data_IF_509890823547
#
_entry.id   IF_509890823547
#
_cell.length_a   1.000
_cell.length_b   1.000
_cell.length_c   1.000
_cell.angle_alpha   90.00
_cell.angle_beta   90.00
_cell.angle_gamma   90.00
#
_symmetry.space_group_name_H-M   'P 1'
#
loop_
_entity.id
_entity.type
_entity.pdbx_description
1 polymer ?
#
# COMPACT_ATOMS: atom_id res chain seq x y z
N UNK A 1 -9.89 2.17 4.03
CA UNK A 1 -8.35 3.02 3.90
C UNK A 1 -8.17 4.02 5.14
N UNK A 2 -8.77 5.70 4.77
CA UNK A 2 -8.88 6.67 5.77
C UNK A 2 -9.10 6.34 7.13
N UNK A 3 -10.31 5.49 7.92
CA UNK A 3 -9.88 5.02 9.38
C UNK A 3 -9.04 4.49 9.76
N UNK A 4 -8.33 3.30 9.25
CA UNK A 4 -7.51 2.55 9.08
C UNK A 4 -5.82 3.24 9.74
N UNK A 5 -5.68 4.70 8.52
CA UNK A 5 -4.60 5.73 8.05
C UNK A 5 -5.39 6.39 9.63
N UNK A 6 -6.07 7.11 9.90
CA UNK A 6 -6.01 8.25 10.64
C UNK A 6 -5.71 7.90 12.24
N UNK A 7 -6.42 6.37 12.66
CA UNK A 7 -5.92 6.07 13.35
C UNK A 7 -4.97 5.40 14.08
N UNK A 8 -3.85 5.24 12.90
CA UNK A 8 -2.80 4.33 13.28
C UNK A 8 -3.04 2.89 13.24
N UNK A 9 -4.22 2.57 12.22
CA UNK A 9 -4.22 0.59 12.72
C UNK A 9 -3.54 0.62 11.67
N UNK A 10 -3.47 1.29 10.45
CA UNK A 10 -2.57 1.09 9.26
C UNK A 10 -1.47 2.11 9.83
N UNK A 11 -0.18 1.29 9.67
CA UNK A 11 1.20 2.45 9.19
C UNK A 11 2.04 2.67 8.59
N UNK A 12 2.05 2.08 7.88
CA UNK A 12 2.81 1.97 6.55
C UNK A 12 1.95 2.13 4.90
N UNK A 13 2.31 3.02 4.10
CA UNK A 13 1.47 3.29 2.90
C UNK A 13 1.63 1.70 1.89
N UNK A 14 2.70 0.85 2.10
CA UNK A 14 3.59 -0.28 1.04
C UNK A 14 2.13 -1.11 2.00
N UNK A 15 1.82 -1.23 3.11
CA UNK A 15 0.87 -2.44 3.71
C UNK A 15 -0.69 -2.42 2.74
N UNK A 16 -1.09 -0.74 2.56
CA UNK A 16 -1.98 -0.63 1.82
C UNK A 16 -2.17 -0.66 0.36
N UNK A 17 -0.70 -0.53 -0.05
CA UNK A 17 -0.87 -1.41 -1.59
C UNK A 17 -0.74 -3.44 -1.67
N UNK A 18 -0.03 -2.93 -0.99
CA UNK A 18 0.23 -5.10 -0.72
C UNK A 18 -1.19 -5.75 -0.51
N UNK A 19 -2.04 -4.74 0.24
CA UNK A 19 -3.67 -5.42 0.21
C UNK A 19 -4.52 -5.40 -0.80
N UNK A 20 -4.29 -3.83 -1.09
CA UNK A 20 -4.87 -4.26 -2.84
C UNK A 20 -4.61 -4.71 -3.74
N UNK A 21 -3.28 -5.57 -3.76
CA UNK A 21 -2.76 -6.21 -4.30
C UNK A 21 -2.97 -7.89 -3.96
N UNK A 22 -3.60 -7.84 -3.14
CA UNK A 22 -4.01 -9.44 -2.11
C UNK A 22 -5.24 -9.20 -2.75
N UNK A 23 -6.41 -7.98 -3.03
CA UNK A 23 -7.35 -8.07 -3.39
C UNK A 23 -7.80 -8.49 -4.61
N UNK A 24 -6.70 -7.92 -5.53
CA UNK A 24 -7.02 -8.42 -7.00
C UNK A 24 -6.85 -9.56 -7.35
N UNK A 25 -5.49 -10.24 -6.41
CA UNK A 25 -5.28 -11.61 -6.37
C UNK A 25 -6.84 -12.83 -6.06
N UNK A 26 -6.75 -12.18 -4.81
CA UNK A 26 -8.89 -12.74 -4.60
C UNK A 26 -9.73 -12.40 -6.15
N UNK A 27 -9.81 -11.38 -6.57
CA UNK A 27 -10.81 -10.99 -7.27
C UNK A 27 -10.49 -11.69 -9.11
N UNK A 28 -9.48 -12.38 -9.30
CA UNK A 28 -8.68 -12.34 -10.40
C UNK A 28 -8.30 -12.05 -11.39
N UNK A 29 -8.29 -10.33 -10.77
CA UNK A 29 -7.40 -9.30 -11.44
C UNK A 29 -6.15 -9.67 -12.19
N UNK A 30 -5.43 -10.41 -11.16
CA UNK A 30 -3.92 -10.73 -11.41
C UNK A 30 -3.71 -12.29 -10.82
N UNK A 31 -2.72 -12.63 -11.10
CA UNK A 31 -2.03 -14.13 -10.64
C UNK A 31 -0.85 -13.40 -10.44
N UNK A 32 -0.31 -14.49 -9.66
CA UNK A 32 1.32 -14.77 -8.91
C UNK A 32 1.45 -16.36 -9.94
N UNK A 33 2.99 -16.07 -10.60
CA UNK A 33 3.05 -17.39 -10.68
C UNK A 33 4.69 -17.11 -11.05
N UNK A 34 5.62 -18.30 -11.84
CA UNK A 34 7.04 -17.97 -12.04
C UNK A 34 7.26 -18.07 -13.29
N UNK A 35 8.22 -17.26 -14.05
CA UNK A 35 8.65 -17.00 -14.80
C UNK A 35 10.05 -16.59 -14.88
N UNK A 36 10.38 -16.54 -15.74
CA UNK A 36 12.24 -16.32 -16.73
C UNK A 36 12.67 -14.69 -16.58
N UNK A 37 12.97 -14.24 -15.76
CA UNK A 37 12.96 -12.90 -14.72
C UNK A 37 14.69 -12.78 -15.13
N UNK A 38 14.89 -11.16 -15.75
CA UNK A 38 16.60 -10.51 -15.76
C UNK A 38 16.39 -11.13 -17.41
N UNK A 39 17.19 -9.41 -17.34
CA UNK A 39 17.57 -9.43 -19.07
C UNK A 39 18.91 -9.85 -19.86
N UNK A 40 19.52 -10.56 -19.05
CA UNK A 40 20.98 -10.82 -19.50
C UNK A 40 20.61 -12.29 -19.08
N UNK A 41 20.81 -12.39 -17.11
CA UNK A 41 20.73 -13.95 -16.72
C UNK A 41 19.95 -14.27 -16.45
N UNK A 42 18.94 -14.95 -17.10
CA UNK A 42 17.55 -15.61 -16.80
C UNK A 42 17.64 -16.03 -15.81
N UNK A 43 16.73 -16.03 -14.80
CA UNK A 43 16.77 -16.90 -13.83
C UNK A 43 14.91 -17.40 -13.05
N UNK A 44 14.42 -18.04 -12.81
CA UNK A 44 13.10 -18.74 -12.64
C UNK A 44 13.03 -17.70 -11.41
N UNK A 45 11.97 -16.76 -11.34
CA UNK A 45 11.60 -15.90 -10.30
C UNK A 45 9.83 -15.72 -10.40
N UNK A 46 9.00 -15.10 -9.00
CA UNK A 46 8.00 -15.28 -8.89
C UNK A 46 7.30 -13.85 -9.74
N UNK A 47 6.69 -13.71 -10.06
CA UNK A 47 5.90 -12.75 -10.84
C UNK A 47 4.68 -12.14 -10.91
N UNK A 48 4.31 -10.90 -11.01
CA UNK A 48 2.65 -10.62 -11.33
C UNK A 48 2.02 -11.03 -12.66
N UNK A 49 1.19 -11.39 -12.76
CA UNK A 49 0.75 -11.15 -14.24
C UNK A 49 -0.30 -10.57 -14.04
N UNK A 50 -0.46 -9.89 -15.18
CA UNK A 50 -1.62 -8.44 -14.97
C UNK A 50 -2.78 -8.88 -15.85
N UNK A 51 -3.74 -9.48 -15.46
CA UNK A 51 -4.63 -9.97 -16.63
C UNK A 51 -4.89 -8.95 -17.28
N UNK A 52 -5.67 -9.37 -18.28
CA UNK A 52 -6.25 -7.87 -19.08
C UNK A 52 -7.94 -7.83 -18.59
N UNK A 53 -7.97 -7.25 -18.16
CA UNK A 53 -9.42 -6.60 -17.41
C UNK A 53 -9.62 -5.61 -18.10
N UNK A 54 -11.38 -5.67 -18.35
CA UNK A 54 -11.66 -4.25 -18.22
C UNK A 54 -11.96 -3.38 -17.21
N UNK A 55 -11.40 -2.23 -17.47
CA UNK A 55 -11.03 -1.62 -16.97
C UNK A 55 -12.42 -0.40 -16.29
N UNK A 56 -13.46 -0.64 -16.82
CA UNK A 56 -14.46 -0.40 -16.29
C UNK A 56 -14.90 -1.15 -15.04
N UNK A 57 -14.27 -2.40 -14.92
CA UNK A 57 -14.75 -3.46 -13.67
C UNK A 57 -14.19 -2.58 -12.48
N UNK A 58 -13.37 -1.64 -12.67
CA UNK A 58 -13.06 -1.19 -11.29
C UNK A 58 -13.96 -0.06 -10.80
N UNK A 59 -14.52 -0.07 -9.62
CA UNK A 59 -15.40 0.53 -8.68
C UNK A 59 -14.42 2.08 -8.09
N UNK A 60 -13.44 1.77 -7.83
CA UNK A 60 -12.23 2.50 -7.19
C UNK A 60 -11.04 3.18 -8.36
N UNK A 61 -11.71 4.87 -8.31
CA UNK A 61 -10.82 5.53 -9.65
C UNK A 61 -9.41 5.84 -9.28
N UNK A 62 -8.89 5.05 -7.81
CA UNK A 62 -7.63 4.80 -7.48
C UNK A 62 -7.03 3.71 -7.60
N UNK A 63 -7.78 2.81 -7.22
CA UNK A 63 -7.27 1.23 -7.63
C UNK A 63 -7.21 1.20 -9.04
N UNK A 64 -8.15 1.57 -10.03
CA UNK A 64 -7.53 1.42 -11.71
C UNK A 64 -6.80 2.24 -12.12
N UNK A 65 -6.09 3.81 -11.47
CA UNK A 65 -5.21 4.19 -11.30
C UNK A 65 -3.75 3.63 -11.62
N UNK A 66 -4.14 2.94 -9.72
CA UNK A 66 -2.66 2.03 -9.58
C UNK A 66 -2.72 0.67 -10.80
N UNK A 67 -3.75 0.54 -10.33
CA UNK A 67 -3.86 -1.02 -11.78
C UNK A 67 -2.93 -0.54 -13.06
N UNK A 68 -3.24 0.71 -13.54
CA UNK A 68 -2.92 1.15 -14.88
C UNK A 68 -0.77 1.50 -14.29
N UNK A 69 -0.65 2.07 -13.40
CA UNK A 69 0.73 2.24 -12.78
C UNK A 69 1.28 1.19 -12.85
N UNK A 70 1.07 -0.21 -12.89
CA UNK A 70 1.41 -1.41 -12.78
C UNK A 70 1.86 -1.94 -13.75
N UNK A 71 0.61 -1.97 -15.05
CA UNK A 71 0.67 -1.90 -16.61
C UNK A 71 2.34 -1.66 -17.13
N UNK A 72 2.08 -0.02 -16.53
CA UNK A 72 3.21 0.79 -17.24
C UNK A 72 4.08 0.16 -16.66
N UNK A 73 4.62 -0.29 -15.57
CA UNK A 73 5.31 -0.99 -14.81
C UNK A 73 6.27 -2.07 -15.48
N UNK A 74 6.01 -2.81 -16.32
CA UNK A 74 5.51 -4.18 -16.67
C UNK A 74 5.99 -4.26 -18.26
N UNK A 75 5.71 -3.44 -18.23
CA UNK A 75 5.25 -3.01 -20.18
C UNK A 75 4.31 -4.11 -20.67
N UNK A 76 4.73 -5.55 -20.39
CA UNK A 76 4.15 -6.35 -21.54
C UNK A 76 2.85 -7.22 -20.87
N UNK A 77 2.88 -6.76 -19.12
CA UNK A 77 1.68 -7.14 -18.35
C UNK A 77 2.22 -8.33 -17.14
N UNK A 78 3.48 -8.68 -17.25
CA UNK A 78 4.37 -9.53 -16.63
C UNK A 78 4.98 -8.61 -15.60
N UNK A 79 4.80 -8.86 -14.10
CA UNK A 79 5.44 -7.73 -13.14
C UNK A 79 6.45 -8.57 -12.62
N UNK A 80 7.73 -7.99 -12.88
CA UNK A 80 9.51 -8.28 -12.50
C UNK A 80 8.87 -7.11 -11.39
N UNK A 81 9.53 -7.68 -9.81
CA UNK A 81 9.73 -7.03 -8.46
C UNK A 81 11.14 -5.79 -8.83
N UNK A 82 11.70 -6.14 -9.55
CA UNK A 82 12.96 -4.93 -10.39
C UNK A 82 12.35 -4.08 -11.36
N UNK A 83 11.36 -4.46 -11.91
CA UNK A 83 10.64 -3.48 -12.99
C UNK A 83 9.69 -2.56 -11.99
N UNK A 84 8.71 -3.31 -11.33
CA UNK A 84 8.80 -2.01 -10.58
C UNK A 84 9.31 -0.96 -9.49
N UNK A 85 10.44 -1.69 -9.07
CA UNK A 85 11.40 -0.94 -8.32
C UNK A 85 12.13 0.10 -8.98
N UNK A 86 12.26 -0.14 -10.40
CA UNK A 86 12.41 1.17 -11.34
C UNK A 86 11.42 2.36 -11.85
N UNK A 87 10.30 1.71 -11.78
CA UNK A 87 9.16 2.53 -12.23
C UNK A 87 8.92 3.04 -11.15
N UNK A 88 8.67 3.02 -9.96
CA UNK A 88 8.92 3.79 -8.51
C UNK A 88 9.98 4.91 -8.54
N UNK A 89 11.36 4.17 -9.21
CA UNK A 89 12.33 5.27 -8.67
C UNK A 89 12.11 6.12 -10.18
N UNK A 90 11.40 5.98 -11.10
CA UNK A 90 11.62 7.07 -12.41
C UNK A 90 10.26 7.90 -11.92
N UNK A 91 8.90 7.29 -11.63
CA UNK A 91 7.48 8.01 -11.53
C UNK A 91 7.43 7.97 -9.97
N UNK A 92 8.73 8.51 -8.58
CA UNK A 92 8.60 8.78 -7.60
C UNK A 92 6.92 9.39 -7.31
N UNK A 93 6.91 10.73 -7.93
CA UNK A 93 5.57 11.60 -8.00
C UNK A 93 4.83 11.28 -8.05
N UNK A 94 4.40 10.26 -9.06
CA UNK A 94 2.91 9.56 -9.27
C UNK A 94 2.47 8.62 -8.27
N UNK A 95 3.53 7.84 -7.47
CA UNK A 95 3.15 6.49 -6.59
C UNK A 95 3.23 7.74 -5.43
N UNK A 96 3.93 8.26 -5.20
CA UNK A 96 4.01 8.68 -3.56
C UNK A 96 2.77 9.50 -3.49
N UNK A 97 1.96 10.81 -4.92
CA UNK A 97 1.12 11.28 -4.38
C UNK A 97 -0.45 10.44 -4.67
N UNK A 98 -0.03 9.34 -5.47
CA UNK A 98 -1.33 7.96 -5.55
C UNK A 98 -1.69 7.96 -3.71
N UNK A 99 -0.87 7.50 -3.10
CA UNK A 99 -1.41 7.63 -1.61
C UNK A 99 -1.98 8.80 -0.89
N UNK A 100 -1.65 9.55 -1.44
CA UNK A 100 -2.39 11.02 -0.42
C UNK A 100 -3.79 11.28 -1.09
N UNK A 101 -3.91 11.00 -2.20
CA UNK A 101 -5.48 11.00 -3.45
C UNK A 101 -6.19 10.18 -2.67
N UNK A 102 -5.46 8.90 -2.58
CA UNK A 102 -6.47 7.59 -2.21
C UNK A 102 -7.05 8.25 -0.83
N UNK A 103 -6.43 8.80 0.47
CA UNK A 103 -6.74 9.28 1.64
C UNK A 103 -7.26 10.34 1.42
N UNK A 104 -6.93 11.43 0.21
CA UNK A 104 -8.48 12.59 0.37
C UNK A 104 -9.42 11.95 -0.20
N UNK A 105 -9.60 11.27 -1.42
CA UNK A 105 -10.67 10.37 -1.82
C UNK A 105 -11.80 9.92 -0.82
N UNK A 106 -11.13 8.90 0.05
CA UNK A 106 -11.87 8.25 1.18
C UNK A 106 -12.72 9.43 1.97
N UNK A 107 -11.52 10.48 2.47
CA UNK A 107 -12.08 11.22 2.87
C UNK A 107 -13.28 12.06 2.75
N UNK A 108 -12.99 12.59 1.51
CA UNK A 108 -14.55 13.50 0.62
C UNK A 108 -15.47 12.74 0.28
N UNK A 109 -15.05 10.97 0.75
CA UNK A 109 -16.81 10.16 0.34
C UNK A 109 -16.89 10.37 1.97
N UNK A 110 -16.42 10.15 3.27
CA UNK A 110 -17.31 10.12 4.86
C UNK A 110 -17.21 11.39 5.18
N UNK A 111 -16.91 12.68 4.36
CA UNK A 111 -17.86 13.85 4.53
C UNK A 111 -19.32 14.11 3.43
N UNK A 112 -19.01 13.42 2.86
CA UNK A 112 -20.15 13.48 1.56
C UNK A 112 -21.81 12.55 2.41
N UNK A 113 -20.99 11.62 3.00
CA UNK A 113 -21.65 10.61 3.77
C UNK A 113 -22.37 11.00 4.94
N UNK A 114 -21.38 12.31 5.43
CA UNK A 114 -22.04 13.08 6.60
C UNK A 114 -21.48 12.40 8.22
N UNK A 115 -20.32 11.30 7.56
CA UNK A 115 -19.19 10.81 8.68
C UNK A 115 -18.24 11.77 9.13
N UNK A 116 -18.09 12.62 8.52
CA UNK A 116 -16.79 13.94 8.92
C UNK A 116 -17.60 15.17 8.37
N UNK A 117 -17.45 15.88 9.42
CA UNK A 117 -17.88 17.26 9.53
C UNK A 117 -16.42 18.27 9.56
N UNK A 118 -16.71 19.02 8.62
CA UNK A 118 -15.68 19.98 8.61
C UNK A 118 -15.87 20.99 9.09
N UNK A 119 -15.62 22.07 10.03
CA UNK A 119 -15.44 23.34 10.51
C UNK A 119 -14.14 24.28 10.54
N UNK A 120 -14.54 25.85 10.68
CA UNK A 120 -13.74 26.75 10.43
C UNK A 120 -13.54 27.15 11.58
N UNK A 121 -12.55 26.54 12.12
CA UNK A 121 -12.02 27.50 13.25
C UNK A 121 -10.85 28.57 13.21
N UNK A 122 -10.99 29.70 14.37
CA UNK A 122 -9.79 29.99 14.32
C UNK A 122 -9.10 30.28 15.60
N UNK A 123 -7.63 30.04 14.99
CA UNK A 123 -6.73 30.34 15.80
C UNK A 123 -6.21 31.66 15.90
N UNK A 124 -6.05 32.44 17.18
CA UNK A 124 -5.67 33.75 16.74
C UNK A 124 -6.34 34.83 15.87
N UNK A 125 -6.02 35.99 16.14
CA UNK A 125 -6.99 36.71 15.59
C UNK A 125 -7.27 36.80 13.62
N UNK A 126 -6.13 36.13 13.17
CA UNK A 126 -5.54 36.27 11.93
C UNK A 126 -5.82 34.60 11.15
N UNK A 127 -5.44 33.44 12.47
CA UNK A 127 -5.68 32.31 11.42
C UNK A 127 -6.74 31.47 11.18
N UNK A 128 -7.38 31.13 10.41
CA UNK A 128 -8.11 29.89 10.03
C UNK A 128 -7.76 29.11 9.88
N UNK A 129 -8.30 27.77 10.69
CA UNK A 129 -8.03 26.27 9.91
C UNK A 129 -9.20 25.67 10.17
N UNK A 130 -9.26 24.45 9.28
CA UNK A 130 -10.13 23.75 8.67
C UNK A 130 -9.82 22.25 10.13
N UNK A 131 -11.46 22.04 10.90
CA UNK A 131 -11.36 21.30 12.29
C UNK A 131 -12.09 20.16 11.60
N UNK A 132 -11.68 18.78 11.75
CA UNK A 132 -12.43 17.36 10.72
C UNK A 132 -12.54 17.03 12.53
N UNK A 133 -14.11 16.95 12.50
CA UNK A 133 -14.31 15.96 13.44
C UNK A 133 -15.35 15.02 12.74
N UNK A 134 -14.88 14.13 13.76
CA UNK A 134 -15.74 12.73 12.85
C UNK A 134 -16.63 12.35 14.08
N UNK A 135 -17.76 11.51 13.82
CA UNK A 135 -19.23 11.07 14.30
C UNK A 135 -19.04 9.79 15.07
N UNK A 136 -19.54 9.93 16.35
CA UNK A 136 -19.41 8.67 17.08
C UNK A 136 -19.49 7.38 16.04
N UNK A 137 -20.33 7.29 15.25
CA UNK A 137 -20.57 6.09 14.18
C UNK A 137 -19.14 5.60 13.42
N UNK A 138 -18.38 6.58 12.71
CA UNK A 138 -17.02 6.76 12.62
C UNK A 138 -16.08 6.42 13.53
N UNK A 139 -16.21 6.56 14.68
CA UNK A 139 -15.19 6.06 15.86
C UNK A 139 -15.31 4.88 16.32
N UNK A 140 -16.57 4.49 16.83
CA UNK A 140 -17.08 2.92 16.69
C UNK A 140 -16.89 1.73 15.50
N UNK A 141 -16.16 2.31 14.15
CA UNK A 141 -16.18 1.87 13.39
C UNK A 141 -14.68 1.15 13.32
N UNK A 142 -14.01 2.83 13.86
CA UNK A 142 -12.22 2.30 13.68
C UNK A 142 -11.85 1.15 15.24
N UNK A 143 -13.16 1.52 16.62
CA UNK A 143 -12.88 0.35 17.39
C UNK A 143 -13.11 -1.26 17.04
N UNK A 144 -14.13 -1.21 16.04
CA UNK A 144 -14.65 -2.38 15.83
C UNK A 144 -12.70 -3.00 14.77
N UNK A 145 -12.35 -2.03 13.57
CA UNK A 145 -11.46 -2.23 13.27
C UNK A 145 -9.87 -2.62 14.14
N UNK A 146 -9.91 -1.59 15.04
CA UNK A 146 -9.03 -2.44 15.97
C UNK A 146 -9.01 -3.66 16.86
N UNK A 147 -10.48 -4.26 16.85
CA UNK A 147 -10.83 -4.93 17.61
C UNK A 147 -10.12 -6.11 16.74
N UNK A 148 -10.94 -5.96 14.95
CA UNK A 148 -10.44 -6.75 14.12
C UNK A 148 -8.87 -7.29 14.25
N UNK A 149 -7.91 -6.51 14.26
CA UNK A 149 -6.45 -6.47 14.12
C UNK A 149 -6.29 -7.08 15.82
N UNK A 150 -6.56 -7.21 16.60
CA UNK A 150 -6.24 -7.76 18.17
C UNK A 150 -6.77 -8.94 17.97
N UNK A 151 -8.13 -9.63 17.18
CA UNK A 151 -8.75 -10.77 16.94
C UNK A 151 -7.80 -11.40 16.01
N UNK A 152 -6.92 -11.25 15.40
CA UNK A 152 -5.88 -11.92 13.99
C UNK A 152 -4.89 -11.95 14.33
N UNK A 153 -4.71 -10.87 15.40
CA UNK A 153 -2.99 -10.95 16.19
C UNK A 153 -3.22 -12.69 17.48
N UNK A 154 -4.58 -12.53 17.82
CA UNK A 154 -4.76 -13.72 19.45
C UNK A 154 -5.27 -14.73 18.65
N UNK A 155 -5.51 -15.06 17.46
CA UNK A 155 -6.18 -16.31 16.58
C UNK A 155 -5.90 -17.30 17.06
N UNK A 156 -4.31 -17.56 17.25
CA UNK A 156 -3.90 -18.41 17.54
C UNK A 156 -3.84 -18.85 18.90
N UNK A 157 -4.95 -18.37 19.71
CA UNK A 157 -4.69 -18.76 21.49
C UNK A 157 -6.53 -19.25 21.34
N UNK A 158 -6.99 -19.57 20.24
CA UNK A 158 -8.31 -20.18 20.16
C UNK A 158 -8.45 -21.06 19.93
N UNK A 159 -8.42 -22.32 20.66
CA UNK A 159 -7.74 -23.78 20.04
C UNK A 159 -9.58 -24.60 19.65
N UNK A 160 -10.47 -23.68 19.63
CA UNK A 160 -11.78 -24.23 19.28
C UNK A 160 -12.76 -23.52 17.89
N UNK A 161 -12.12 -23.14 17.09
CA UNK A 161 -12.89 -22.44 15.97
C UNK A 161 -12.97 -23.33 14.71
N UNK A 162 -14.36 -23.18 14.61
CA UNK A 162 -14.75 -24.10 13.30
C UNK A 162 -14.74 -24.06 12.21
N UNK A 163 -14.41 -24.84 11.29
CA UNK A 163 -14.33 -24.76 9.59
C UNK A 163 -15.13 -23.65 9.05
N UNK A 164 -15.98 -23.05 9.88
CA UNK A 164 -16.68 -21.42 9.35
C UNK A 164 -15.96 -20.20 8.85
N UNK A 165 -15.20 -20.57 9.48
CA UNK A 165 -13.73 -19.45 10.00
C UNK A 165 -12.83 -19.51 8.78
N UNK A 166 -12.25 -20.18 8.15
CA UNK A 166 -11.29 -20.77 7.16
C UNK A 166 -12.61 -20.15 5.77
N UNK A 167 -13.37 -20.17 5.37
CA UNK A 167 -14.32 -19.43 4.02
C UNK A 167 -13.76 -18.41 4.07
N UNK A 168 -13.38 -17.43 5.22
CA UNK A 168 -13.05 -15.57 5.60
C UNK A 168 -11.71 -15.52 5.47
N UNK A 169 -10.97 -16.58 5.25
CA UNK A 169 -9.25 -16.98 5.42
C UNK A 169 -8.53 -15.51 4.35
N UNK A 170 -9.45 -15.72 3.16
CA UNK A 170 -8.70 -14.95 2.23
C UNK A 170 -8.97 -13.04 2.49
N UNK A 171 -10.01 -12.91 3.33
CA UNK A 171 -10.33 -11.68 3.42
C UNK A 171 -9.92 -11.35 5.01
N UNK A 172 -9.69 -12.35 5.63
CA UNK A 172 -8.59 -12.24 7.02
C UNK A 172 -7.40 -11.81 6.35
N UNK A 173 -6.45 -12.45 5.27
CA UNK A 173 -5.38 -11.57 5.02
C UNK A 173 -4.92 -10.80 4.39
N UNK A 174 -6.31 -10.00 3.43
CA UNK A 174 -6.36 -8.56 2.82
C UNK A 174 -6.26 -8.39 4.49
N UNK A 175 -7.44 -7.80 5.12
CA UNK A 175 -7.38 -7.02 5.78
C UNK A 175 -5.60 -7.26 7.08
N UNK A 176 -5.37 -8.53 7.37
CA UNK A 176 -3.86 -8.42 7.89
C UNK A 176 -2.91 -8.01 7.34
N UNK A 177 -2.98 -7.93 6.03
CA UNK A 177 -2.23 -7.07 5.00
C UNK A 177 -2.21 -5.38 5.23
N UNK A 178 -3.04 -5.27 4.87
CA UNK A 178 -3.40 -3.41 5.84
C UNK A 178 -3.21 -3.40 6.88
N UNK A 179 -3.22 -4.23 7.87
CA UNK A 179 -2.62 -3.52 9.11
C UNK A 179 -1.45 -3.66 9.64
N UNK A 180 -0.46 -4.88 8.35
CA UNK A 180 1.13 -4.91 8.35
C UNK A 180 1.61 -6.17 9.29
N UNK A 181 0.53 -6.76 9.83
CA UNK A 181 0.21 -8.32 10.26
C UNK A 181 0.26 -9.55 9.58
N UNK A 182 -0.30 -9.54 7.73
CA UNK A 182 -0.27 -10.69 7.37
C UNK A 182 0.84 -11.66 7.04
N UNK A 183 2.04 -11.88 7.38
CA UNK A 183 2.68 -12.69 7.50
C UNK A 183 2.86 -13.36 8.83
N UNK A 184 2.74 -12.81 10.00
CA UNK A 184 2.29 -13.63 11.35
C UNK A 184 0.83 -14.22 11.24
N UNK A 185 -0.59 -13.67 10.75
CA UNK A 185 -1.48 -14.43 10.18
C UNK A 185 -1.39 -15.38 9.53
N UNK A 186 -0.69 -15.48 8.13
CA UNK A 186 -0.79 -16.54 7.17
C UNK A 186 -0.22 -17.59 8.07
N UNK A 187 1.11 -17.26 8.58
CA UNK A 187 1.88 -18.16 9.31
C UNK A 187 1.07 -18.75 10.36
N UNK A 188 0.24 -18.10 11.43
CA UNK A 188 -0.71 -19.05 11.91
C UNK A 188 -1.92 -19.88 11.58
N UNK A 189 -2.28 -19.43 10.44
CA UNK A 189 -3.21 -20.08 9.74
C UNK A 189 -2.42 -21.76 9.04
N UNK A 190 -1.34 -21.32 8.50
CA UNK A 190 -0.95 -22.44 7.85
C UNK A 190 -0.26 -23.69 9.24
N UNK A 191 -0.05 -23.16 9.96
CA UNK A 191 0.11 -24.35 11.35
C UNK A 191 -1.10 -24.75 11.52
N UNK A 192 -2.20 -24.02 12.10
CA UNK A 192 -3.34 -24.69 12.12
C UNK A 192 -4.17 -25.27 11.29
N UNK A 193 -4.09 -24.92 9.87
CA UNK A 193 -5.45 -25.17 9.08
C UNK A 193 -4.54 -25.63 7.62
N UNK A 194 -3.65 -26.25 7.55
CA UNK A 194 -2.32 -26.71 6.47
C UNK A 194 -2.97 -26.87 5.06
N UNK A 195 -4.42 -27.84 5.35
CA UNK A 195 -5.06 -28.69 4.62
C UNK A 195 -5.69 -26.98 3.88
N UNK A 196 -6.30 -26.14 4.56
CA UNK A 196 -7.19 -24.42 4.01
C UNK A 196 -6.29 -23.91 3.06
N UNK A 197 -5.12 -23.88 3.78
CA UNK A 197 -4.23 -22.88 2.79
C UNK A 197 -3.34 -23.40 1.86
N UNK A 198 -3.32 -25.19 1.58
CA UNK A 198 -3.25 -25.57 0.32
C UNK A 198 -4.56 -25.67 -0.59
N UNK A 199 -5.81 -25.70 0.01
CA UNK A 199 -6.61 -24.99 -0.97
C UNK A 199 -7.04 -23.66 -1.62
N UNK A 200 -6.71 -23.08 -0.59
CA UNK A 200 -6.24 -21.74 -1.50
C UNK A 200 -5.29 -21.48 -2.47
N UNK A 201 -5.81 -21.31 -3.44
CA UNK A 201 -4.77 -21.87 -4.88
C UNK A 201 -4.46 -20.00 -5.07
N UNK A 202 -4.45 -19.28 -3.91
CA UNK A 202 -4.36 -17.69 -4.51
C UNK A 202 -3.09 -16.96 -2.87
N UNK A 203 -3.46 -18.12 -2.21
CA UNK A 203 -2.32 -17.57 -0.90
C UNK A 203 -1.63 -18.33 -0.37
N UNK A 204 -0.43 -18.73 -0.95
CA UNK A 204 0.85 -19.29 -0.64
C UNK A 204 1.38 -18.43 0.71
N UNK A 205 2.04 -18.95 1.56
CA UNK A 205 2.46 -17.79 2.47
C UNK A 205 3.89 -17.21 1.64
N UNK A 206 4.39 -17.73 0.37
CA UNK A 206 5.28 -17.23 -0.26
C UNK A 206 5.09 -15.98 -1.46
N UNK A 207 3.56 -16.27 -1.36
CA UNK A 207 2.89 -14.93 -2.21
C UNK A 207 2.57 -13.90 -1.43
N UNK A 208 2.49 -14.24 -0.38
CA UNK A 208 2.47 -12.56 0.72
C UNK A 208 3.54 -12.40 0.91
N UNK A 209 4.70 -12.88 0.70
CA UNK A 209 6.37 -12.45 1.81
C UNK A 209 6.30 -11.78 -0.39
N UNK A 210 6.41 -12.18 -1.22
CA UNK A 210 6.69 -11.87 -2.42
C UNK A 210 5.90 -10.54 -2.62
N UNK A 211 4.58 -10.33 -2.57
CA UNK A 211 3.98 -9.11 -2.64
C UNK A 211 4.08 -8.07 -1.41
N UNK A 212 4.52 -8.55 -0.37
CA UNK A 212 4.81 -7.25 0.31
C UNK A 212 6.35 -7.13 0.20
N UNK A 213 7.18 -8.06 0.13
CA UNK A 213 8.90 -7.25 -0.58
C UNK A 213 8.37 -6.40 -1.81
N UNK A 214 7.85 -6.60 -2.74
CA UNK A 214 7.41 -6.26 -4.11
C UNK A 214 6.96 -4.31 -3.59
N UNK A 215 6.11 -4.60 -3.16
CA UNK A 215 5.35 -2.94 -2.08
C UNK A 215 6.05 -2.49 -1.40
N UNK A 216 7.62 -3.23 -0.37
CA UNK A 216 7.93 -2.60 0.47
C UNK A 216 9.02 -2.10 -0.57
N UNK A 217 9.76 -2.79 -1.83
CA UNK A 217 10.81 -2.31 -2.11
C UNK A 217 10.40 -1.26 -3.62
N UNK A 218 9.31 -1.36 -4.06
CA UNK A 218 9.02 -0.04 -4.72
C UNK A 218 8.86 1.36 -3.99
N UNK A 219 7.73 1.16 -3.22
CA UNK A 219 8.28 2.24 -2.30
C UNK A 219 9.31 3.25 -1.70
N UNK A 220 10.20 1.98 -1.39
CA UNK A 220 11.51 2.42 -0.67
C UNK A 220 12.03 3.15 -1.77
N UNK A 221 12.43 2.53 -3.01
CA UNK A 221 12.94 3.22 -4.21
C UNK A 221 12.47 4.48 -4.80
N UNK A 222 10.75 4.58 -4.15
CA UNK A 222 10.37 6.04 -4.89
C UNK A 222 10.69 7.29 -3.46
N UNK A 223 10.95 6.48 -2.87
CA UNK A 223 11.10 7.69 -1.19
C UNK A 223 12.79 7.96 -1.82
N UNK A 224 13.11 7.40 -1.90
CA UNK A 224 15.16 7.30 -2.02
C UNK A 224 15.25 8.14 -3.18
N UNK A 225 14.17 8.17 -4.16
CA UNK A 225 14.20 9.17 -5.46
C UNK A 225 13.98 10.42 -5.18
N UNK A 226 12.52 10.76 -4.43
CA UNK A 226 12.03 11.56 -3.46
C UNK A 226 13.21 12.47 -2.85
N UNK A 227 13.92 11.77 -1.56
CA UNK A 227 15.13 12.81 -0.75
C UNK A 227 16.45 13.06 -2.12
N UNK A 228 16.62 12.23 -3.09
CA UNK A 228 17.88 12.34 -3.72
C UNK A 228 17.51 13.88 -5.02
N UNK A 229 16.06 14.01 -4.99
CA UNK A 229 15.39 15.02 -5.81
C UNK A 229 15.28 16.29 -4.56
N UNK A 230 14.97 15.91 -3.49
CA UNK A 230 15.26 17.36 -3.14
C UNK A 230 16.29 17.88 -2.52
N UNK A 231 17.60 16.70 -2.34
CA UNK A 231 18.55 17.11 -1.66
C UNK A 231 19.62 18.35 -3.01
N UNK A 232 19.21 17.96 -4.13
CA UNK A 232 19.79 18.20 -5.42
C UNK A 232 18.87 19.99 -5.56
N UNK A 233 17.73 19.85 -4.78
CA UNK A 233 16.69 21.67 -5.31
C UNK A 233 17.80 22.14 -4.34
N UNK A 234 17.98 22.13 -2.61
CA UNK A 234 18.06 22.51 -1.67
C UNK A 234 19.71 22.84 -1.19
N UNK A 235 20.65 22.40 -2.64
CA UNK A 235 21.89 22.46 -2.68
C UNK A 235 22.61 23.64 -3.67
N UNK A 236 21.28 24.23 -4.11
CA UNK A 236 21.60 25.03 -5.53
C UNK A 236 22.03 26.71 -5.27
N UNK A 237 22.25 26.91 -3.88
CA UNK A 237 22.61 28.38 -3.17
C UNK A 237 23.29 28.43 -2.61
N UNK A 238 24.57 28.98 -3.43
CA UNK A 238 25.94 29.46 -2.77
C UNK A 238 27.20 28.92 -3.22
N UNK A 239 27.86 29.66 -4.23
CA UNK A 239 29.09 29.59 -5.17
C UNK A 239 29.18 30.82 -5.77
N UNK A 240 28.67 32.28 -5.21
CA UNK A 240 29.47 33.21 -5.69
C UNK A 240 30.72 33.27 -5.14
N UNK A 241 31.99 32.78 -6.19
CA UNK A 241 33.21 33.11 -6.36
C UNK A 241 33.48 34.89 -6.54
N UNK A 242 33.78 35.15 -4.78
CA UNK A 242 34.32 36.61 -5.08
C UNK A 242 36.16 36.48 -5.09
N UNK A 243 36.55 36.37 -6.79
CA UNK A 243 37.55 36.87 -7.12
C UNK A 243 38.15 38.43 -6.58
N UNK A 244 38.77 38.43 -5.83
CA UNK A 244 39.77 39.19 -5.19
C UNK A 244 40.79 39.08 -5.59
N UNK A 245 41.35 40.00 -6.78
CA UNK A 245 42.45 40.27 -7.53
C UNK A 245 42.82 41.29 -6.21
N UNK A 246 44.42 41.09 -6.31
CA UNK A 246 45.32 42.18 -5.76
C UNK A 246 46.62 42.34 -5.89
N UNK A 247 47.60 42.97 -6.38
CA UNK A 247 48.27 44.01 -6.22
C UNK A 247 50.02 43.85 -5.79
N UNK A 248 50.32 43.88 -7.15
CA UNK A 248 52.06 44.56 -6.61
C UNK A 248 52.39 45.30 -5.51
N UNK A 249 53.15 44.88 -4.78
CA UNK A 249 54.73 45.75 -5.06
C UNK A 249 55.67 44.96 -3.68
#
# INVERSE_FOLDING_TARGET
YYIGYKYKIIKNQTDILGAIILKWLKECKIRIDTAQTGKIFKKEGTVIILNKVDLSSFEDSTEKKLFNMLLSASGDGILESREFEKWCSSNYTKILSWFDKLIDEEENKLIAEGLITVSEEKAFKFFKYKKHSVTENLNQQALELAGLKKFLLDYTLIAERTAIEVNLFEDYLIYAQMMGIAKKVAKQFKDLYPDVVAQSAFYSYDNIIFINTCASHGITQANSAKSRAESYSSGGGGFSSGGGGGGSF
#
